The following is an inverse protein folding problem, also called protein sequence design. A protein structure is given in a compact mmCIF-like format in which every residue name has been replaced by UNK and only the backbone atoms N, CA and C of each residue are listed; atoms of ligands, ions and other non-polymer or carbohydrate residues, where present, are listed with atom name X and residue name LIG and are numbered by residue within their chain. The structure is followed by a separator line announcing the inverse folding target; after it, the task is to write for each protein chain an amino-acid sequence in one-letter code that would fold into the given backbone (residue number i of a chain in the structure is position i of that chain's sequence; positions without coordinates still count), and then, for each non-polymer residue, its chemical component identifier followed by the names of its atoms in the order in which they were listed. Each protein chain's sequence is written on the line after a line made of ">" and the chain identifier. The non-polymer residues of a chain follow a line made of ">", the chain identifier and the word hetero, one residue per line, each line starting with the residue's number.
data_IF_895295378243
#
_entry.id   IF_895295378243
#
_cell.length_a   1.000
_cell.length_b   1.000
_cell.length_c   1.000
_cell.angle_alpha   90.00
_cell.angle_beta   90.00
_cell.angle_gamma   90.00
#
_symmetry.space_group_name_H-M   'P 1'
#
loop_
_entity.id
_entity.type
_entity.pdbx_description
1 polymer ?
#
# COMPACT_ATOMS: atom_id res chain seq x y z
N UNK A 1 1.86 -16.60 11.32
CA UNK A 1 1.32 -16.08 10.49
C UNK A 1 -0.30 -17.23 10.10
N UNK A 2 0.28 -18.60 10.34
CA UNK A 2 -0.94 -19.52 10.53
C UNK A 2 -2.34 -19.67 11.63
N UNK A 3 -1.82 -18.94 12.66
CA UNK A 3 -2.79 -18.47 13.40
C UNK A 3 -4.33 -17.34 13.27
N UNK A 4 -3.28 -16.45 12.32
CA UNK A 4 -4.28 -15.14 11.80
C UNK A 4 -5.51 -16.12 10.64
N UNK A 5 -4.69 -16.44 9.83
CA UNK A 5 -5.52 -16.84 8.55
C UNK A 5 -6.31 -17.91 9.04
N UNK A 6 -6.42 -18.84 10.21
CA UNK A 6 -7.00 -19.83 10.66
C UNK A 6 -8.50 -18.99 11.54
N UNK A 7 -8.09 -17.99 12.21
CA UNK A 7 -9.09 -17.43 13.14
C UNK A 7 -10.38 -16.32 11.71
N UNK A 8 -9.53 -15.62 10.59
CA UNK A 8 -10.30 -15.07 9.77
C UNK A 8 -10.99 -16.08 9.30
N UNK A 9 -10.30 -17.04 8.71
CA UNK A 9 -11.27 -17.77 8.10
C UNK A 9 -12.56 -18.38 8.58
N UNK A 10 -12.24 -19.15 10.05
CA UNK A 10 -13.35 -19.48 10.69
C UNK A 10 -14.45 -18.18 10.85
N UNK A 11 -14.00 -17.32 10.76
CA UNK A 11 -15.29 -15.82 10.84
C UNK A 11 -16.13 -15.77 9.50
N UNK A 12 -14.85 -16.04 8.80
CA UNK A 12 -15.64 -15.93 7.29
C UNK A 12 -16.57 -16.80 6.96
N UNK A 13 -15.75 -18.43 7.25
CA UNK A 13 -17.11 -19.28 7.42
C UNK A 13 -18.35 -19.06 7.65
N UNK A 14 -18.80 -18.46 9.48
CA UNK A 14 -19.69 -18.25 10.32
C UNK A 14 -20.23 -16.98 9.56
N UNK A 15 -19.47 -16.15 9.30
CA UNK A 15 -20.32 -15.49 8.35
C UNK A 15 -21.07 -15.59 7.24
N UNK A 16 -20.83 -16.51 6.51
CA UNK A 16 -21.43 -17.12 4.47
C UNK A 16 -22.15 -18.24 5.54
N UNK A 17 -22.12 -19.29 6.35
CA UNK A 17 -23.18 -19.46 6.92
C UNK A 17 -24.57 -19.26 7.58
N UNK A 18 -24.40 -17.60 7.98
CA UNK A 18 -25.32 -17.46 8.86
C UNK A 18 -26.37 -16.48 7.48
N UNK A 19 -25.39 -15.82 6.19
CA UNK A 19 -25.79 -15.46 4.99
C UNK A 19 -26.49 -15.99 4.23
N UNK A 20 -26.18 -17.13 3.99
CA UNK A 20 -27.18 -18.56 3.54
C UNK A 20 -28.33 -18.74 4.22
N UNK A 21 -27.84 -19.38 5.49
CA UNK A 21 -29.27 -19.80 6.13
C UNK A 21 -30.24 -19.57 7.10
N UNK A 22 -29.74 -17.73 7.27
CA UNK A 22 -30.30 -16.86 7.57
C UNK A 22 -30.71 -17.38 9.23
N UNK A 23 -32.27 -17.48 9.18
CA UNK A 23 -33.58 -18.02 10.36
C UNK A 23 -32.92 -19.71 10.41
N UNK A 24 -32.87 -20.59 9.48
CA UNK A 24 -32.81 -21.94 9.30
C UNK A 24 -31.16 -22.00 9.60
N UNK A 25 -30.11 -21.68 9.85
CA UNK A 25 -29.02 -21.98 10.53
C UNK A 25 -28.81 -22.72 11.37
N UNK A 26 -30.14 -22.39 12.61
CA UNK A 26 -29.90 -23.61 14.00
C UNK A 26 -30.39 -24.64 13.61
N UNK A 27 -31.39 -25.34 12.38
CA UNK A 27 -32.07 -26.55 12.16
C UNK A 27 -31.63 -26.70 11.29
N UNK A 28 -30.90 -26.46 10.79
CA UNK A 28 -29.69 -27.15 9.56
C UNK A 28 -29.21 -27.83 9.46
N UNK A 29 -28.69 -29.03 9.38
CA UNK A 29 -27.94 -30.44 9.80
C UNK A 29 -26.56 -29.87 9.44
N UNK A 30 -25.60 -30.47 9.87
CA UNK A 30 -23.96 -30.23 9.96
C UNK A 30 -23.76 -30.78 8.38
N UNK A 31 -24.42 -31.52 7.94
CA UNK A 31 -23.69 -32.26 6.63
C UNK A 31 -24.38 -30.91 5.27
N UNK A 32 -25.33 -30.48 5.41
CA UNK A 32 -26.06 -29.35 4.39
C UNK A 32 -25.20 -28.14 4.69
N UNK A 33 -24.53 -27.93 6.51
CA UNK A 33 -24.09 -26.86 6.71
C UNK A 33 -22.63 -26.62 6.01
N UNK A 34 -22.03 -28.38 5.86
CA UNK A 34 -20.93 -28.54 4.71
C UNK A 34 -21.02 -28.26 3.40
N UNK A 35 -21.90 -29.15 2.81
CA UNK A 35 -22.02 -28.62 1.61
C UNK A 35 -22.05 -27.25 0.91
N UNK A 36 -22.68 -26.21 1.81
CA UNK A 36 -23.06 -24.83 1.81
C UNK A 36 -21.62 -24.09 1.77
N UNK A 37 -20.59 -24.24 2.28
CA UNK A 37 -19.04 -24.06 2.87
C UNK A 37 -18.65 -24.34 1.86
N UNK A 38 -18.75 -25.92 1.41
CA UNK A 38 -17.51 -26.25 -0.11
C UNK A 38 -18.37 -25.58 -1.22
N UNK A 39 -19.26 -25.40 -1.60
CA UNK A 39 -20.10 -24.35 -2.46
C UNK A 39 -19.17 -23.44 -2.18
N UNK A 40 -19.28 -22.58 -1.25
CA UNK A 40 -19.00 -20.86 -0.91
C UNK A 40 -17.34 -20.98 -0.66
N UNK A 41 -16.68 -22.21 -0.53
CA UNK A 41 -15.21 -22.43 -0.39
C UNK A 41 -14.44 -21.16 -1.69
N UNK A 42 -14.33 -21.16 -2.34
CA UNK A 42 -13.61 -20.31 -3.06
C UNK A 42 -13.74 -18.95 -3.13
N UNK A 43 -15.29 -18.73 -2.46
CA UNK A 43 -15.68 -17.57 -1.93
C UNK A 43 -14.98 -17.08 -1.25
N UNK A 44 -15.42 -17.77 0.17
CA UNK A 44 -14.66 -17.65 1.29
C UNK A 44 -13.12 -17.50 1.48
N UNK A 45 -12.44 -18.71 0.40
CA UNK A 45 -10.83 -18.16 0.27
C UNK A 45 -10.73 -16.75 -0.28
N UNK A 46 -11.14 -16.42 -1.08
CA UNK A 46 -11.14 -15.18 -1.94
C UNK A 46 -11.33 -14.13 -1.01
N UNK A 47 -11.92 -14.03 0.17
CA UNK A 47 -12.58 -12.99 0.93
C UNK A 47 -11.47 -13.47 2.29
N UNK A 48 -11.03 -13.82 2.43
CA UNK A 48 -9.81 -14.78 3.22
C UNK A 48 -8.59 -13.94 3.19
N UNK A 49 -8.28 -14.04 1.41
CA UNK A 49 -7.24 -13.43 1.28
C UNK A 49 -7.24 -12.16 0.96
N UNK A 50 -8.59 -11.35 0.53
CA UNK A 50 -8.75 -10.01 0.43
C UNK A 50 -8.31 -9.25 1.71
N UNK A 51 -9.02 -9.98 2.83
CA UNK A 51 -9.03 -9.35 4.13
C UNK A 51 -7.46 -9.62 4.32
N UNK A 52 -6.65 -10.45 4.60
CA UNK A 52 -5.11 -10.43 4.89
C UNK A 52 -4.30 -9.68 3.89
N UNK A 53 -4.48 -9.25 2.58
CA UNK A 53 -3.66 -8.51 2.09
C UNK A 53 -4.13 -7.22 2.24
N UNK A 54 -5.68 -6.72 2.62
CA UNK A 54 -5.92 -5.03 3.24
C UNK A 54 -4.97 -4.96 4.73
N UNK A 55 -5.16 -6.04 5.50
CA UNK A 55 -4.68 -5.80 6.66
C UNK A 55 -2.61 -6.10 6.63
N UNK A 56 -2.42 -6.61 5.62
CA UNK A 56 -1.23 -6.27 5.52
C UNK A 56 -0.67 -5.24 4.70
N UNK A 57 -1.42 -4.73 3.70
CA UNK A 57 -1.41 -3.64 3.25
C UNK A 57 -1.41 -2.41 3.97
N UNK A 58 -2.29 -2.79 4.74
CA UNK A 58 -2.07 -1.49 6.02
C UNK A 58 -1.37 -1.34 7.32
N UNK A 59 -0.79 -2.87 7.11
CA UNK A 59 0.27 -2.84 8.27
C UNK A 59 1.85 -2.58 8.10
N UNK A 60 1.99 -2.37 6.51
CA UNK A 60 2.83 -2.87 5.41
C UNK A 60 2.71 -0.58 5.07
N UNK A 61 1.87 0.22 4.79
CA UNK A 61 1.35 1.42 4.16
C UNK A 61 1.76 2.32 5.55
N UNK A 62 1.45 1.50 6.69
CA UNK A 62 2.04 2.36 8.45
C UNK A 62 3.48 1.85 8.51
N UNK A 63 4.20 1.42 7.63
CA UNK A 63 5.86 0.93 7.57
C UNK A 63 6.79 2.02 7.54
N UNK A 64 7.52 2.06 9.34
CA UNK A 64 8.80 3.95 8.86
C UNK A 64 9.33 3.96 7.45
N UNK A 65 9.58 2.58 6.99
CA UNK A 65 10.44 2.94 5.62
C UNK A 65 9.46 3.41 4.42
N UNK A 66 8.04 3.09 4.06
CA UNK A 66 7.43 4.39 3.48
C UNK A 66 7.22 5.81 3.67
N UNK A 67 7.19 5.84 4.84
CA UNK A 67 7.22 7.15 5.47
C UNK A 67 8.25 7.59 5.05
N UNK A 68 9.40 7.40 5.41
CA UNK A 68 10.49 8.12 5.14
C UNK A 68 10.95 8.09 3.71
N UNK A 69 10.94 6.93 3.16
CA UNK A 69 10.65 7.53 1.35
C UNK A 69 9.91 8.80 1.02
N UNK A 70 8.90 8.31 1.51
CA UNK A 70 7.62 9.52 0.77
C UNK A 70 7.95 11.14 1.31
N UNK A 71 8.71 11.26 2.31
CA UNK A 71 9.26 12.37 3.00
C UNK A 71 10.75 12.82 2.17
N UNK A 72 11.55 11.60 1.79
CA UNK A 72 12.41 12.03 1.51
C UNK A 72 12.15 12.74 -0.18
N UNK A 73 11.61 11.99 -1.04
CA UNK A 73 10.53 12.09 -2.28
C UNK A 73 10.00 13.74 -2.29
N UNK A 74 9.41 14.14 -1.00
CA UNK A 74 8.56 15.30 -0.95
C UNK A 74 9.81 16.25 -0.74
N UNK A 75 11.25 16.09 -0.02
CA UNK A 75 12.23 16.94 0.28
C UNK A 75 12.76 17.14 -1.54
N UNK A 76 13.06 15.77 -1.95
CA UNK A 76 13.70 16.36 -3.14
C UNK A 76 13.16 16.80 -4.61
N UNK A 77 11.55 16.90 -4.46
CA UNK A 77 10.13 17.72 -5.12
C UNK A 77 10.85 18.92 -5.31
N UNK A 78 10.58 19.51 -3.65
CA UNK A 78 10.93 20.96 -2.76
C UNK A 78 12.40 21.22 -3.33
N UNK A 79 13.39 20.96 -3.40
CA UNK A 79 14.36 21.31 -3.51
C UNK A 79 14.52 21.25 -5.32
N UNK A 80 14.22 20.62 -5.59
CA UNK A 80 13.79 21.03 -7.46
C UNK A 80 13.30 21.82 -8.21
N UNK A 81 12.12 21.87 -7.02
CA UNK A 81 11.23 23.39 -7.15
C UNK A 81 12.39 24.75 -6.99
N UNK A 82 12.78 24.58 -5.89
CA UNK A 82 13.14 25.72 -5.76
C UNK A 82 14.38 26.28 -6.73
N UNK A 83 15.44 25.14 -7.03
CA UNK A 83 16.72 25.04 -8.24
C UNK A 83 16.18 25.24 -9.45
N UNK A 84 15.09 24.90 -9.77
CA UNK A 84 14.30 24.85 -11.23
C UNK A 84 13.79 26.82 -11.56
N UNK A 85 13.07 27.06 -10.59
CA UNK A 85 13.09 28.31 -10.33
C UNK A 85 14.34 29.79 -10.68
N UNK A 86 15.06 29.03 -9.54
CA UNK A 86 16.24 29.75 -9.48
C UNK A 86 16.99 29.96 -10.98
N UNK A 87 17.36 28.76 -11.56
CA UNK A 87 17.58 28.35 -12.85
C UNK A 87 16.84 29.94 -14.19
N UNK A 88 15.63 29.71 -13.77
CA UNK A 88 14.67 30.85 -14.78
C UNK A 88 14.98 31.84 -14.38
N UNK A 89 14.97 32.23 -12.88
CA UNK A 89 15.82 33.59 -12.39
C UNK A 89 16.97 34.24 -13.26
N UNK A 90 18.21 32.92 -12.83
CA UNK A 90 19.86 33.22 -13.10
C UNK A 90 19.53 33.12 -14.70
N UNK A 91 19.04 32.72 -15.44
CA UNK A 91 19.16 32.75 -16.97
C UNK A 91 18.43 34.73 -17.40
N UNK A 92 17.12 34.91 -16.22
CA UNK A 92 16.73 36.42 -16.45
C UNK A 92 17.83 37.24 -16.09
N UNK A 93 18.71 37.05 -15.25
CA UNK A 93 20.30 38.01 -14.95
C UNK A 93 21.52 37.36 -16.24
N UNK A 94 21.31 36.48 -17.13
CA UNK A 94 22.02 36.11 -17.76
C UNK A 94 23.57 35.87 -17.14
N UNK A 95 23.34 35.24 -15.62
CA UNK A 95 24.10 35.10 -15.28
C UNK A 95 24.94 33.01 -15.19
N UNK A 96 25.57 32.88 -15.96
CA UNK A 96 25.62 31.34 -16.39
C UNK A 96 26.77 30.63 -15.26
N UNK A 97 27.18 31.73 -14.17
CA UNK A 97 27.94 31.21 -13.18
C UNK A 97 26.84 30.24 -11.66
N UNK A 98 25.97 31.20 -12.07
CA UNK A 98 24.49 30.74 -10.78
C UNK A 98 23.76 29.62 -11.85
N UNK A 99 23.45 29.63 -13.30
CA UNK A 99 22.61 28.58 -13.14
C UNK A 99 23.69 27.44 -13.42
N UNK A 100 25.12 26.82 -13.48
CA UNK A 100 25.70 26.06 -13.28
C UNK A 100 25.58 25.51 -12.05
N UNK A 101 25.72 26.24 -10.86
CA UNK A 101 25.40 25.81 -9.89
C UNK A 101 24.78 25.30 -9.69
N UNK A 102 22.97 25.99 -9.86
CA UNK A 102 22.13 25.42 -9.60
C UNK A 102 21.68 23.94 -10.57
N UNK A 103 22.27 23.79 -11.75
CA UNK A 103 22.30 22.95 -12.85
C UNK A 103 23.11 21.72 -12.00
N UNK A 104 24.39 21.83 -10.59
CA UNK A 104 24.79 20.78 -10.20
C UNK A 104 24.34 20.34 -9.00
N UNK A 105 23.56 21.54 -8.53
CA UNK A 105 22.69 21.20 -7.12
C UNK A 105 21.56 20.39 -7.33
N UNK A 106 20.97 20.34 -8.81
CA UNK A 106 19.83 19.58 -9.55
C UNK A 106 20.41 18.10 -9.76
N UNK A 107 21.81 18.30 -10.02
CA UNK A 107 21.75 16.84 -10.73
C UNK A 107 22.48 15.84 -9.62
N UNK A 108 23.30 16.73 -8.28
CA UNK A 108 23.31 16.16 -7.03
C UNK A 108 21.96 15.12 -6.14
N UNK A 109 21.03 16.21 -6.70
CA UNK A 109 19.65 15.68 -5.46
C UNK A 109 18.80 14.34 -6.12
N UNK A 110 18.98 14.72 -7.86
CA UNK A 110 18.56 13.77 -8.31
C UNK A 110 19.38 12.49 -8.93
N UNK A 111 20.63 12.37 -8.60
CA UNK A 111 21.62 11.07 -8.47
C UNK A 111 21.49 10.99 -7.28
N UNK A 112 21.25 11.33 -6.05
CA UNK A 112 21.33 10.96 -4.77
C UNK A 112 20.50 10.00 -4.55
N UNK A 113 19.01 9.39 -4.62
CA UNK A 113 17.98 8.61 -4.92
C UNK A 113 18.63 7.24 -5.52
N UNK A 114 19.25 7.44 -6.82
CA UNK A 114 19.80 6.34 -7.35
C UNK A 114 20.90 5.69 -6.91
N UNK A 115 21.68 6.31 -6.26
CA UNK A 115 22.69 5.60 -5.33
C UNK A 115 22.60 5.09 -4.64
N UNK A 116 21.68 5.48 -3.94
CA UNK A 116 20.93 4.85 -2.51
C UNK A 116 19.93 3.68 -2.82
N UNK A 117 19.50 3.58 -4.17
CA UNK A 117 18.82 1.76 -4.11
C UNK A 117 19.67 1.15 -4.32
#
# INVERSE_FOLDING_TARGET
>A
MNNLRAIVQRHVEEQTLRQFLNEDYPNTSEEEKQRILEFAREMIENNVQRILDIFLTEVTQNSPERRKVKNEKILIASITLIATTGIAHAVNLENLGYIIVCALILLCVQVYPILKE
#
